data_IF_154828245995
#
_entry.id   IF_154828245995
#
_cell.length_a   1.000
_cell.length_b   1.000
_cell.length_c   1.000
_cell.angle_alpha   90.00
_cell.angle_beta   90.00
_cell.angle_gamma   90.00
#
_symmetry.space_group_name_H-M   'P 1'
#
loop_
_entity.id
_entity.type
_entity.pdbx_description
1 polymer ?
#
# COMPACT_ATOMS: atom_id res chain seq x y z
N UNK A 1 -14.89 -3.61 -6.06
CA UNK A 1 -14.29 -2.29 -6.03
C UNK A 1 -15.53 -1.26 -6.80
N UNK A 2 -16.14 -0.28 -5.83
CA UNK A 2 -17.20 1.01 -5.85
C UNK A 2 -16.69 1.75 -6.38
N UNK A 3 -15.64 2.06 -5.78
CA UNK A 3 -15.15 3.66 -6.32
C UNK A 3 -13.36 3.45 -7.04
N UNK A 4 -12.52 4.37 -7.48
CA UNK A 4 -11.27 4.18 -7.71
C UNK A 4 -10.11 4.05 -6.94
N UNK A 5 -9.08 3.15 -7.25
CA UNK A 5 -7.81 3.17 -6.25
C UNK A 5 -6.99 3.21 -7.34
N UNK A 6 -6.07 4.53 -7.04
CA UNK A 6 -4.98 4.64 -7.76
C UNK A 6 -4.19 3.85 -6.64
N UNK A 7 -3.28 2.74 -7.80
CA UNK A 7 -1.74 2.25 -7.71
C UNK A 7 -0.52 3.33 -8.32
N UNK A 8 0.43 3.61 -7.99
CA UNK A 8 1.59 3.69 -8.35
C UNK A 8 2.82 3.49 -8.23
N UNK A 9 3.50 2.65 -8.90
CA UNK A 9 4.65 2.01 -9.11
C UNK A 9 5.37 2.86 -9.33
N UNK A 10 6.91 2.90 -8.39
CA UNK A 10 8.28 3.70 -9.35
C UNK A 10 9.48 2.64 -8.56
N UNK A 11 10.34 2.37 -9.99
CA UNK A 11 11.39 1.88 -10.38
C UNK A 11 12.38 2.30 -9.16
N UNK A 12 12.56 3.51 -8.73
CA UNK A 12 13.44 3.91 -8.05
C UNK A 12 13.03 4.86 -7.13
N UNK A 13 14.09 5.74 -5.92
CA UNK A 13 13.54 6.78 -5.64
C UNK A 13 13.46 8.11 -5.81
N UNK A 14 13.52 7.98 -7.09
CA UNK A 14 13.26 9.73 -8.03
C UNK A 14 11.53 9.85 -8.40
N UNK A 15 10.67 8.93 -7.43
CA UNK A 15 9.36 9.05 -7.74
C UNK A 15 8.81 9.76 -9.86
N UNK A 16 9.61 9.27 -10.15
CA UNK A 16 8.13 9.25 -11.36
C UNK A 16 7.29 9.00 -11.86
N UNK A 17 6.48 8.28 -10.96
CA UNK A 17 4.82 7.84 -11.16
C UNK A 17 4.39 8.37 -9.79
N UNK A 18 5.22 9.14 -9.31
CA UNK A 18 4.36 9.78 -8.04
C UNK A 18 4.04 8.85 -6.70
N UNK A 19 4.81 8.33 -6.73
CA UNK A 19 4.45 7.31 -5.47
C UNK A 19 3.87 8.03 -3.78
N UNK A 20 4.14 8.96 -3.70
CA UNK A 20 3.76 9.69 -2.52
C UNK A 20 2.33 10.21 -2.34
N UNK A 21 1.99 9.99 -3.92
CA UNK A 21 0.79 11.15 -4.02
C UNK A 21 -0.59 9.93 -4.55
N UNK A 22 -0.09 8.65 -4.40
CA UNK A 22 -0.94 7.73 -5.02
C UNK A 22 -1.67 7.16 -3.55
N UNK A 23 -3.39 6.68 -3.86
CA UNK A 23 -3.92 6.25 -2.73
C UNK A 23 -3.56 4.92 -2.47
N UNK A 24 -2.62 4.22 -3.42
CA UNK A 24 -1.40 2.80 -3.01
C UNK A 24 -0.24 3.16 -3.67
N UNK A 25 0.94 3.64 -2.87
CA UNK A 25 2.26 3.60 -3.51
C UNK A 25 3.03 2.73 -3.48
N UNK A 26 3.95 2.02 -4.15
CA UNK A 26 5.17 1.19 -4.45
C UNK A 26 6.32 2.05 -5.06
N UNK A 27 7.60 1.88 -4.21
CA UNK A 27 8.51 2.42 -4.37
C UNK A 27 9.47 1.14 -4.30
N UNK A 28 9.97 0.65 -5.50
CA UNK A 28 10.94 -0.11 -5.81
C UNK A 28 12.37 -0.63 -5.31
N UNK A 29 12.44 -1.66 -4.30
CA UNK A 29 13.70 -1.97 -3.43
C UNK A 29 14.61 -2.86 -3.41
N UNK A 30 15.71 -3.57 -2.98
CA UNK A 30 15.84 -4.65 -2.83
C UNK A 30 15.77 -5.16 -1.67
N UNK A 31 15.16 -6.26 -1.42
CA UNK A 31 15.07 -7.28 -0.27
C UNK A 31 15.94 -8.19 -0.03
N UNK A 32 16.26 -7.96 1.33
CA UNK A 32 17.05 -9.47 1.64
C UNK A 32 16.64 -10.72 1.34
N UNK A 33 17.31 -11.88 1.26
CA UNK A 33 16.50 -13.26 0.97
C UNK A 33 17.54 -13.89 2.11
N UNK A 34 17.54 -14.68 3.04
CA UNK A 34 18.62 -16.02 3.78
C UNK A 34 19.89 -14.68 4.33
N UNK A 35 20.70 -15.48 4.86
CA UNK A 35 21.85 -14.95 5.84
C UNK A 35 22.86 -14.44 4.78
N UNK A 36 22.88 -14.99 3.62
CA UNK A 36 24.45 -14.56 3.02
C UNK A 36 24.60 -13.37 2.02
N UNK A 37 23.53 -12.85 2.27
CA UNK A 37 23.41 -11.40 1.77
C UNK A 37 23.16 -11.32 0.18
N UNK A 38 21.77 -12.13 -0.12
CA UNK A 38 21.08 -12.41 -1.59
C UNK A 38 19.89 -11.12 -1.48
N UNK A 39 19.69 -11.05 -2.34
CA UNK A 39 18.51 -9.91 -2.89
C UNK A 39 17.52 -10.20 -3.89
N UNK A 40 16.57 -10.29 -3.22
CA UNK A 40 15.66 -9.73 -4.64
C UNK A 40 14.47 -8.77 -4.62
N UNK A 41 14.41 -8.15 -5.63
CA UNK A 41 13.63 -7.54 -5.90
C UNK A 41 12.26 -7.49 -5.25
N UNK A 42 11.63 -6.29 -4.29
CA UNK A 42 10.44 -5.66 -4.11
C UNK A 42 10.22 -4.23 -3.60
N UNK A 43 9.50 -3.71 -2.96
CA UNK A 43 8.49 -2.41 -3.01
C UNK A 43 8.61 -2.55 -0.95
N UNK A 44 8.51 -0.97 -0.93
CA UNK A 44 7.95 -0.73 0.21
C UNK A 44 6.68 0.11 -0.24
N UNK A 45 5.77 -0.35 0.61
CA UNK A 45 3.93 -0.20 0.11
C UNK A 45 3.48 0.98 1.09
N UNK A 46 3.27 2.61 0.69
CA UNK A 46 2.95 3.16 1.25
C UNK A 46 1.41 3.61 0.95
N UNK A 47 0.15 4.18 1.53
CA UNK A 47 -0.99 4.17 1.12
C UNK A 47 -1.06 6.02 2.22
N UNK A 48 -2.74 6.17 1.58
CA UNK A 48 -3.11 7.62 2.19
C UNK A 48 -2.55 8.68 1.28
N UNK A 49 -1.68 8.23 0.13
CA UNK A 49 -1.16 9.72 -0.62
C UNK A 49 -2.36 10.08 -1.23
N UNK A 50 -2.44 11.78 -1.57
CA UNK A 50 -3.24 12.60 -2.46
C UNK A 50 -2.45 13.87 -2.83
N UNK A 51 -3.69 14.36 -4.02
CA UNK A 51 -3.11 15.83 -4.56
C UNK A 51 -4.94 15.99 -4.93
N UNK A 52 -4.20 17.85 -5.28
CA UNK A 52 -5.31 18.54 -5.23
C UNK A 52 -6.05 19.06 -4.24
N UNK A 53 -7.38 19.21 -3.89
CA UNK A 53 -7.87 19.16 -2.77
C UNK A 53 -7.69 18.49 -1.51
N UNK A 54 -7.14 17.05 -1.59
CA UNK A 54 -6.92 15.77 -0.83
C UNK A 54 -5.55 15.64 -0.80
N UNK A 55 -4.47 16.81 -1.09
CA UNK A 55 -3.09 17.01 -0.98
C UNK A 55 -2.14 16.20 0.61
N UNK A 56 -2.41 15.82 0.49
CA UNK A 56 -1.49 14.56 1.90
C UNK A 56 -0.29 13.55 1.57
N UNK A 57 0.93 13.56 1.51
CA UNK A 57 1.78 12.59 1.74
C UNK A 57 1.23 11.30 1.97
N UNK A 58 1.41 10.02 1.66
CA UNK A 58 1.43 9.10 1.64
C UNK A 58 2.26 8.15 3.26
N UNK A 59 1.88 7.27 3.25
CA UNK A 59 2.51 7.09 4.74
C UNK A 59 3.10 5.60 4.30
N UNK A 60 4.38 4.71 4.84
CA UNK A 60 5.13 3.79 5.21
C UNK A 60 3.95 2.64 5.58
N UNK A 61 2.98 1.36 4.97
CA UNK A 61 2.81 0.50 5.48
C UNK A 61 3.22 -1.11 5.81
N UNK A 62 3.90 -1.39 4.63
CA UNK A 62 4.75 -2.52 4.47
C UNK A 62 6.11 -1.77 3.56
N UNK A 63 7.10 -2.41 4.14
CA UNK A 63 8.13 -2.50 3.61
C UNK A 63 9.38 -4.10 3.78
N UNK A 64 9.93 -3.66 2.52
CA UNK A 64 10.81 -5.22 1.91
C UNK A 64 9.56 -5.62 1.62
N UNK A 65 8.57 -5.77 0.86
CA UNK A 65 7.66 -6.88 0.02
C UNK A 65 8.44 -7.37 -0.99
N UNK A 66 8.70 -8.86 -1.26
CA UNK A 66 8.93 -9.33 -2.51
C UNK A 66 8.37 -9.14 -3.81
N UNK A 67 8.94 -8.69 -4.70
CA UNK A 67 7.64 -8.61 -5.34
C UNK A 67 6.85 -9.34 -6.04
N UNK A 68 6.85 -11.17 -5.66
CA UNK A 68 6.11 -11.96 -6.23
C UNK A 68 5.06 -12.06 -5.03
N UNK A 69 5.02 -11.23 -3.63
CA UNK A 69 4.32 -11.26 -2.67
C UNK A 69 3.49 -9.94 -2.82
N UNK A 70 3.92 -8.99 -3.71
CA UNK A 70 3.13 -7.64 -3.77
C UNK A 70 1.95 -7.87 -4.06
N UNK A 71 1.38 -8.34 -4.99
CA UNK A 71 -0.03 -8.38 -5.26
C UNK A 71 -0.83 -8.92 -4.28
N UNK A 72 -0.79 -9.97 -3.91
CA UNK A 72 -1.44 -10.76 -2.64
C UNK A 72 -1.55 -10.01 -1.30
N UNK A 73 -0.02 -8.86 -1.45
CA UNK A 73 0.12 -8.12 -0.12
C UNK A 73 -1.47 -6.95 -0.45
N UNK A 74 -1.37 -6.59 -1.97
CA UNK A 74 -2.42 -5.66 -2.38
C UNK A 74 -3.94 -5.81 -2.16
N UNK A 75 -3.99 -7.13 -2.60
CA UNK A 75 -5.38 -8.15 -2.53
C UNK A 75 -5.55 -8.03 -0.83
N UNK A 76 -4.97 -8.28 0.22
CA UNK A 76 -5.00 -8.07 1.38
C UNK A 76 -5.68 -6.79 1.78
N UNK A 77 -4.83 -5.67 1.12
CA UNK A 77 -5.20 -4.61 1.87
C UNK A 77 -6.52 -4.31 1.38
N UNK A 78 -6.79 -4.34 0.53
CA UNK A 78 -7.97 -4.14 -0.26
C UNK A 78 -9.34 -4.52 -0.20
N UNK A 79 -9.24 -6.15 0.84
CA UNK A 79 -10.09 -6.85 1.41
C UNK A 79 -10.27 -6.36 2.94
N UNK A 80 -9.31 -5.92 3.52
CA UNK A 80 -9.18 -5.18 4.72
C UNK A 80 -10.30 -3.69 4.80
N UNK A 81 -10.02 -3.43 3.87
CA UNK A 81 -10.47 -1.85 3.04
C UNK A 81 -12.15 -2.31 3.36
N UNK A 82 -12.51 -3.21 2.37
CA UNK A 82 -14.04 -3.47 2.17
C UNK A 82 -14.63 -4.23 3.11
N UNK A 83 -13.73 -4.84 3.98
CA UNK A 83 -14.41 -5.28 5.55
C UNK A 83 -15.13 -4.32 6.29
N UNK A 84 -13.74 -3.79 6.71
CA UNK A 84 -13.73 -1.95 8.04
C UNK A 84 -14.31 -0.88 7.45
N UNK A 85 -14.77 -0.40 6.04
CA UNK A 85 -14.96 0.45 5.63
C UNK A 85 -16.57 0.86 6.29
N UNK A 86 -17.03 1.82 6.57
CA UNK A 86 -18.01 2.41 7.16
C UNK A 86 -19.42 2.58 6.24
N UNK A 87 -19.03 2.45 4.56
CA UNK A 87 -20.30 1.75 3.76
C UNK A 87 -19.62 2.03 2.16
N UNK A 88 -20.30 1.14 1.26
CA UNK A 88 -19.97 1.53 0.02
C UNK A 88 -19.54 3.02 -0.64
N UNK A 89 -20.14 3.87 0.00
CA UNK A 89 -19.45 5.41 -0.37
C UNK A 89 -18.07 6.23 0.07
N UNK A 90 -17.62 5.55 1.23
CA UNK A 90 -15.94 5.25 1.41
C UNK A 90 -15.34 5.26 1.14
N UNK A 91 -14.49 6.15 0.42
CA UNK A 91 -13.41 5.71 -1.00
C UNK A 91 -12.03 4.90 0.34
N UNK A 92 -10.63 4.12 -0.77
CA UNK A 92 -10.12 3.57 0.16
C UNK A 92 -9.16 4.66 0.49
N UNK A 93 -8.77 6.42 0.10
CA UNK A 93 -8.64 7.26 0.70
C UNK A 93 -8.43 7.85 2.04
N UNK A 94 -9.84 7.74 2.24
CA UNK A 94 -10.83 8.29 3.07
C UNK A 94 -10.30 7.12 4.53
N UNK A 95 -10.60 5.69 4.08
CA UNK A 95 -10.74 4.90 4.89
C UNK A 95 -9.18 4.94 5.82
N UNK A 96 -7.88 4.77 4.96
CA UNK A 96 -6.65 5.07 5.19
C UNK A 96 -6.00 5.98 6.18
N UNK A 97 -6.54 7.61 5.57
CA UNK A 97 -6.54 8.82 6.46
C UNK A 97 -7.21 8.79 7.82
N UNK A 98 -8.69 7.37 8.13
CA UNK A 98 -9.06 7.95 9.24
C UNK A 98 -8.38 7.04 10.59
N UNK A 99 -7.77 6.12 9.71
CA UNK A 99 -6.98 5.04 10.51
C UNK A 99 -5.72 5.66 10.82
N UNK A 100 -5.16 4.97 11.91
CA UNK A 100 -3.11 4.74 12.53
C UNK A 100 -2.75 3.76 11.54
N UNK A 101 -1.50 3.52 10.96
CA UNK A 101 -0.93 2.97 10.27
C UNK A 101 -0.99 1.94 10.86
N UNK A 102 -0.87 1.40 12.44
CA UNK A 102 -0.83 0.25 13.50
C UNK A 102 -2.05 -0.37 13.35
N UNK A 103 -3.28 0.25 13.52
CA UNK A 103 -4.53 -0.55 13.04
C UNK A 103 -4.78 -0.38 11.59
N UNK A 104 -4.67 -0.18 10.63
CA UNK A 104 -4.43 -0.28 9.18
C UNK A 104 -3.77 -1.76 8.92
N UNK A 105 -2.36 -2.03 9.65
CA UNK A 105 -1.60 -3.19 9.59
C UNK A 105 -2.55 -4.52 10.16
N UNK A 106 -3.22 -4.13 11.25
CA UNK A 106 -3.72 -5.00 12.15
C UNK A 106 -4.99 -5.49 11.02
N UNK A 107 -5.92 -4.97 10.33
CA UNK A 107 -6.92 -5.09 10.01
C UNK A 107 -6.25 -5.95 8.43
N UNK A 108 -5.33 -5.39 7.58
CA UNK A 108 -5.23 -6.22 6.60
C UNK A 108 -4.42 -7.43 6.67
N UNK A 109 -3.54 -7.57 7.95
CA UNK A 109 -2.98 -8.66 8.53
C UNK A 109 -3.90 -9.77 8.74
N UNK A 110 -4.94 -9.55 9.51
CA UNK A 110 -6.15 -10.53 9.34
C UNK A 110 -6.91 -11.03 8.49
N UNK A 111 -6.79 -10.50 7.54
CA UNK A 111 -7.53 -11.14 5.93
C UNK A 111 -6.42 -12.00 5.33
N UNK A 112 -7.05 -13.31 5.40
CA UNK A 112 -6.83 -14.63 5.19
C UNK A 112 -6.51 -14.49 3.13
N UNK A 113 -5.31 -15.38 3.07
CA UNK A 113 -5.28 -15.44 1.26
C UNK A 113 -6.60 -16.59 1.10
N UNK A 114 -7.15 -16.86 0.33
CA UNK A 114 -7.83 -17.79 0.08
C UNK A 114 -7.01 -18.37 -1.14
#
# INVERSE_FOLDING_TARGET
>A
LDGPVNIHLTGCHHSCAQHYIGDIGLLACKVEIGADGDTVEGYHILVGGGFGPDAVLARDIYREVKAEDAPRTIERMLRGYLSHRSGPEESFLAFTRRHEVEALKAMFDAEATA
#
